data_IF_658575793947
#
_entry.id   IF_658575793947
#
_cell.length_a   1.000
_cell.length_b   1.000
_cell.length_c   1.000
_cell.angle_alpha   90.00
_cell.angle_beta   90.00
_cell.angle_gamma   90.00
#
_symmetry.space_group_name_H-M   'P 1'
#
loop_
_entity.id
_entity.type
_entity.pdbx_description
1 polymer ?
#
# COMPACT_ATOMS: atom_id res chain seq x y z
N UNK A 1 86.53 1.88 -14.57
CA UNK A 1 85.15 2.05 -14.25
C UNK A 1 84.23 1.47 -14.52
N UNK A 2 83.81 1.14 -13.20
CA UNK A 2 82.50 -0.20 -13.44
C UNK A 2 81.52 0.81 -12.91
N UNK A 3 80.37 0.53 -13.71
CA UNK A 3 79.23 1.32 -13.74
C UNK A 3 78.57 0.38 -13.20
N UNK A 4 77.65 -0.02 -11.89
CA UNK A 4 76.87 -0.30 -11.16
C UNK A 4 75.62 0.18 -11.55
N UNK A 5 74.52 -0.79 -12.38
CA UNK A 5 73.30 -0.71 -12.69
C UNK A 5 72.62 -1.41 -11.41
N UNK A 6 72.00 -0.60 -11.14
CA UNK A 6 70.63 -1.23 -9.91
C UNK A 6 69.75 -1.63 -10.94
N UNK A 7 69.29 -2.59 -10.52
CA UNK A 7 67.98 -3.68 -11.08
C UNK A 7 67.24 -3.39 -9.47
N UNK A 8 66.36 -2.35 -9.69
CA UNK A 8 65.00 -2.14 -8.70
C UNK A 8 64.02 -3.47 -9.48
N UNK A 9 64.15 -4.54 -8.18
CA UNK A 9 63.35 -5.54 -8.49
C UNK A 9 61.54 -5.28 -8.44
N UNK A 10 61.04 -5.68 -9.93
CA UNK A 10 59.69 -5.60 -9.93
C UNK A 10 58.70 -6.35 -8.64
N UNK A 11 59.08 -6.96 -8.18
CA UNK A 11 58.91 -7.85 -7.11
C UNK A 11 57.65 -6.93 -5.93
N UNK A 12 58.20 -5.75 -5.44
CA UNK A 12 57.78 -4.62 -4.97
C UNK A 12 56.96 -4.05 -5.09
N UNK A 13 56.66 -3.64 -6.46
CA UNK A 13 55.49 -2.68 -6.60
C UNK A 13 53.85 -3.86 -6.96
N UNK A 14 54.00 -5.06 -7.09
CA UNK A 14 52.97 -5.74 -7.51
C UNK A 14 52.53 -6.40 -5.84
N UNK A 15 53.49 -6.57 -4.84
CA UNK A 15 52.67 -6.48 -3.63
C UNK A 15 51.79 -5.29 -3.25
N UNK A 16 52.40 -4.18 -2.96
CA UNK A 16 51.41 -3.13 -2.53
C UNK A 16 50.33 -2.54 -3.74
N UNK A 17 49.63 -3.65 -5.36
CA UNK A 17 48.55 -3.61 -5.41
C UNK A 17 47.61 -4.33 -5.08
N UNK A 18 48.02 -5.05 -4.32
CA UNK A 18 47.22 -6.55 -4.14
C UNK A 18 46.45 -5.61 -2.70
N UNK A 19 46.63 -4.37 -2.13
CA UNK A 19 46.24 -4.25 -0.74
C UNK A 19 44.90 -3.23 -0.94
N UNK A 20 44.67 -2.92 -2.37
CA UNK A 20 43.78 -1.94 -2.73
C UNK A 20 42.04 -2.41 -3.01
N UNK A 21 42.51 -4.13 -2.70
CA UNK A 21 41.01 -4.94 -2.61
C UNK A 21 40.15 -3.70 -1.34
N UNK A 22 39.13 -2.88 -2.01
CA UNK A 22 38.04 -2.09 -0.93
C UNK A 22 37.21 -2.64 -1.06
N UNK A 23 37.24 -3.37 0.06
CA UNK A 23 35.48 -4.17 0.11
C UNK A 23 34.53 -3.57 -0.16
N UNK A 24 33.77 -3.57 -1.40
CA UNK A 24 32.93 -2.72 -1.50
C UNK A 24 31.21 -3.76 -0.68
N UNK A 25 31.39 -3.14 0.64
CA UNK A 25 30.04 -2.56 0.79
C UNK A 25 28.81 -2.31 0.57
N UNK A 26 28.42 -3.73 -0.22
CA UNK A 26 26.77 -3.63 -0.72
C UNK A 26 25.87 -3.00 0.25
N UNK A 27 25.56 -2.06 -0.15
CA UNK A 27 24.33 -1.47 0.29
C UNK A 27 23.27 -2.57 0.52
N UNK A 28 22.30 -2.19 2.17
CA UNK A 28 22.02 -3.24 2.78
C UNK A 28 20.56 -3.08 1.54
N UNK A 29 19.88 -4.43 1.36
CA UNK A 29 18.67 -3.98 0.72
C UNK A 29 17.20 -3.84 1.16
N UNK A 30 16.75 -2.78 0.56
CA UNK A 30 15.67 -2.28 1.30
C UNK A 30 14.44 -3.52 1.76
N UNK A 31 14.05 -2.94 2.67
CA UNK A 31 13.11 -3.76 3.12
C UNK A 31 13.12 -3.82 5.08
N UNK A 32 13.28 -4.92 5.64
CA UNK A 32 13.08 -5.23 6.89
C UNK A 32 14.18 -5.35 7.48
N UNK A 33 14.94 -4.53 8.00
CA UNK A 33 15.98 -4.55 8.37
C UNK A 33 16.35 -5.47 10.17
N UNK A 34 17.40 -5.05 10.91
CA UNK A 34 17.63 -6.25 11.96
C UNK A 34 17.02 -5.39 13.31
N UNK A 35 16.29 -6.81 14.15
CA UNK A 35 15.93 -6.01 15.22
C UNK A 35 16.64 -5.10 16.00
N UNK A 36 15.57 -4.33 16.91
CA UNK A 36 16.19 -3.15 17.69
C UNK A 36 15.18 -3.75 18.70
N UNK A 37 16.08 -2.74 20.10
CA UNK A 37 15.06 -2.94 21.44
C UNK A 37 13.90 -2.02 21.65
N UNK A 38 13.24 -2.34 22.10
CA UNK A 38 11.91 -1.48 22.36
C UNK A 38 12.62 -0.21 22.88
N UNK A 39 13.64 0.07 24.00
CA UNK A 39 14.26 1.10 24.12
C UNK A 39 14.88 2.06 23.79
N UNK A 40 15.46 1.42 22.31
CA UNK A 40 16.18 2.59 21.20
C UNK A 40 14.80 3.28 20.11
N UNK A 41 13.59 2.92 20.33
CA UNK A 41 12.69 3.54 19.68
C UNK A 41 12.23 4.74 20.38
N UNK A 42 12.47 6.03 19.94
CA UNK A 42 11.99 7.78 20.40
C UNK A 42 10.44 7.87 20.95
N UNK A 43 10.09 7.90 22.11
CA UNK A 43 8.97 8.42 22.68
C UNK A 43 8.26 6.67 22.92
N UNK A 44 8.57 6.26 22.96
CA UNK A 44 8.03 4.75 22.86
C UNK A 44 7.53 4.43 24.20
N UNK A 45 7.91 4.86 25.80
CA UNK A 45 7.52 4.76 26.99
C UNK A 45 6.62 5.54 27.40
N UNK A 46 6.61 6.59 26.62
CA UNK A 46 5.40 8.26 26.87
C UNK A 46 4.25 7.61 25.92
N UNK A 47 4.05 6.73 25.30
CA UNK A 47 3.23 6.69 23.90
C UNK A 47 2.01 6.12 24.83
N UNK A 48 1.05 6.22 24.20
CA UNK A 48 -0.65 5.62 25.17
C UNK A 48 -0.57 4.78 24.24
N UNK A 49 -0.15 3.53 24.25
CA UNK A 49 -0.38 2.48 24.02
C UNK A 49 -1.42 1.86 23.78
N UNK A 50 -2.61 1.95 24.82
CA UNK A 50 -3.64 1.68 24.96
C UNK A 50 -4.84 2.18 23.97
N UNK A 51 -4.16 3.19 23.40
CA UNK A 51 -5.46 3.33 22.26
C UNK A 51 -4.67 2.71 20.96
N UNK A 52 -4.17 2.09 20.48
CA UNK A 52 -3.69 1.36 19.43
C UNK A 52 -4.76 -0.20 19.76
N UNK A 53 -5.43 -0.55 21.16
CA UNK A 53 -5.74 -1.84 21.30
C UNK A 53 -6.56 -1.96 20.88
N UNK A 54 -7.81 -1.39 20.52
CA UNK A 54 -9.17 -1.46 19.47
C UNK A 54 -8.92 -1.60 18.27
N UNK A 55 -7.77 -1.16 17.86
CA UNK A 55 -7.47 -1.56 16.64
C UNK A 55 -6.84 -3.12 16.38
N UNK A 56 -5.93 -3.37 17.47
CA UNK A 56 -5.61 -4.43 17.31
C UNK A 56 -6.59 -5.90 18.04
N UNK A 57 -7.51 -5.50 18.63
CA UNK A 57 -8.63 -6.14 18.53
C UNK A 57 -9.64 -6.74 17.01
N UNK A 58 -9.75 -5.38 16.22
CA UNK A 58 -10.46 -5.31 15.41
C UNK A 58 -9.41 -6.30 14.10
N UNK A 59 -8.40 -5.99 14.23
CA UNK A 59 -7.34 -7.56 13.36
C UNK A 59 -7.82 -8.69 13.96
N UNK A 60 -7.71 -8.79 15.23
CA UNK A 60 -8.04 -10.57 15.79
C UNK A 60 -9.24 -10.72 15.01
N UNK A 61 -10.05 -10.32 14.62
CA UNK A 61 -11.38 -10.76 13.97
C UNK A 61 -10.94 -11.65 12.19
N UNK A 62 -9.75 -10.84 11.98
CA UNK A 62 -9.46 -11.35 10.76
C UNK A 62 -7.89 -11.86 10.50
N UNK A 63 -7.52 -11.69 11.02
CA UNK A 63 -6.01 -12.54 11.22
C UNK A 63 -5.65 -13.57 11.45
N UNK A 64 -6.25 -14.45 12.35
CA UNK A 64 -6.08 -15.62 12.50
C UNK A 64 -6.68 -16.37 11.38
N UNK A 65 -7.68 -16.39 10.82
CA UNK A 65 -8.51 -16.62 9.40
C UNK A 65 -7.01 -16.93 8.34
N UNK A 66 -6.34 -15.77 8.51
CA UNK A 66 -4.93 -15.39 7.52
C UNK A 66 -3.72 -16.07 7.44
N UNK A 67 -3.42 -16.39 8.95
CA UNK A 67 -2.06 -16.22 9.61
C UNK A 67 -2.73 -17.15 10.93
N UNK A 68 -2.27 -18.48 11.17
CA UNK A 68 -2.21 -18.97 12.46
C UNK A 68 -1.42 -18.55 13.11
N UNK A 69 -0.11 -18.01 13.08
CA UNK A 69 0.70 -17.61 14.13
C UNK A 69 -0.46 -16.14 14.68
N UNK A 70 -1.71 -15.86 14.31
CA UNK A 70 -1.99 -14.90 14.73
C UNK A 70 -2.99 -15.51 16.40
N UNK A 71 -3.43 -16.59 16.54
CA UNK A 71 -4.25 -17.30 17.05
C UNK A 71 -3.68 -17.44 18.37
N UNK A 72 -2.98 -17.34 18.87
CA UNK A 72 -2.20 -17.24 20.17
C UNK A 72 -2.00 -16.10 20.84
N UNK A 73 -1.67 -14.67 19.86
CA UNK A 73 -1.38 -13.90 20.07
C UNK A 73 -2.91 -13.13 20.16
N UNK A 74 -4.20 -13.23 19.71
CA UNK A 74 -5.59 -13.27 19.61
C UNK A 74 -6.01 -13.01 20.41
N UNK A 75 -6.41 -14.25 20.86
CA UNK A 75 -6.94 -15.11 22.25
C UNK A 75 -6.05 -14.51 23.49
N UNK A 76 -4.31 -14.29 24.08
CA UNK A 76 -4.40 -13.51 24.76
C UNK A 76 -5.13 -12.07 25.14
N UNK A 77 -4.36 -11.09 23.56
CA UNK A 77 -5.13 -9.99 23.73
C UNK A 77 -6.79 -10.10 24.01
N UNK A 78 -7.64 -11.12 23.36
CA UNK A 78 -9.17 -10.67 24.17
C UNK A 78 -9.26 -11.13 25.36
N UNK A 79 -8.51 -11.99 25.90
CA UNK A 79 -8.33 -11.95 27.73
C UNK A 79 -8.19 -11.24 28.42
N UNK A 80 -7.09 -10.17 27.85
CA UNK A 80 -6.91 -9.33 28.92
C UNK A 80 -7.95 -8.63 28.85
N UNK A 81 -8.35 -8.05 27.54
CA UNK A 81 -9.83 -7.27 26.98
C UNK A 81 -10.95 -7.75 27.87
N UNK A 82 -10.94 -8.67 28.27
CA UNK A 82 -12.36 -9.31 29.55
C UNK A 82 -11.99 -9.21 30.95
N UNK A 83 -10.50 -9.28 31.04
CA UNK A 83 -10.36 -9.26 32.59
C UNK A 83 -10.66 -7.74 33.28
N UNK A 84 -10.69 -6.74 32.34
CA UNK A 84 -10.71 -5.62 32.65
C UNK A 84 -10.27 -4.44 31.92
N UNK A 85 -10.20 -3.03 31.77
CA UNK A 85 -9.96 -2.47 30.88
C UNK A 85 -8.12 -2.46 30.76
N UNK A 86 -7.94 -2.43 29.63
CA UNK A 86 -6.61 -1.94 29.12
C UNK A 86 -6.08 -0.76 28.97
N UNK A 87 -4.87 -0.51 30.03
CA UNK A 87 -4.83 0.47 29.96
C UNK A 87 -3.10 0.68 29.80
N UNK A 88 -2.14 1.93 29.58
CA UNK A 88 -1.14 1.93 28.38
C UNK A 88 0.31 0.70 29.05
N UNK A 89 -0.19 0.66 30.34
CA UNK A 89 1.04 -0.17 30.84
C UNK A 89 0.61 -1.99 30.73
N UNK A 90 -0.60 -1.94 30.61
CA UNK A 90 -0.92 -3.44 30.20
C UNK A 90 -0.73 -3.19 28.54
N UNK A 91 -1.46 -2.86 27.97
CA UNK A 91 -1.19 -2.38 26.43
C UNK A 91 0.83 -2.32 25.83
N UNK A 92 1.56 -1.66 26.59
CA UNK A 92 2.83 -1.72 26.72
C UNK A 92 3.73 -2.85 26.50
N UNK A 93 3.47 -3.76 27.65
CA UNK A 93 4.02 -5.01 28.21
C UNK A 93 3.63 -6.26 27.23
N UNK A 94 2.52 -5.93 26.87
CA UNK A 94 1.62 -6.71 25.88
C UNK A 94 2.48 -6.74 24.41
N UNK A 95 2.84 -5.91 23.80
CA UNK A 95 3.42 -5.25 22.59
C UNK A 95 5.03 -5.70 22.96
N UNK A 96 5.23 -5.42 23.86
CA UNK A 96 7.24 -5.61 24.24
C UNK A 96 6.81 -7.16 24.33
N UNK A 97 6.11 -7.82 24.37
CA UNK A 97 6.53 -9.44 24.56
C UNK A 97 5.68 -10.07 23.28
N UNK A 98 5.17 -9.50 22.72
CA UNK A 98 4.47 -10.20 21.50
C UNK A 98 5.13 -10.34 19.55
N UNK A 99 5.75 -8.59 20.28
CA UNK A 99 6.37 -8.35 19.13
C UNK A 99 7.81 -8.20 18.79
N UNK A 100 8.43 -7.97 17.79
CA UNK A 100 9.86 -7.49 17.50
C UNK A 100 9.95 -6.01 17.25
N UNK A 101 10.38 -4.91 17.11
CA UNK A 101 10.60 -3.68 16.47
C UNK A 101 12.08 -4.10 15.24
N UNK A 102 11.70 -3.69 14.33
CA UNK A 102 12.97 -3.63 13.30
C UNK A 102 12.83 -2.66 12.74
N UNK A 103 13.92 -2.38 12.34
CA UNK A 103 14.78 -0.95 11.29
C UNK A 103 13.78 -1.51 9.75
N UNK A 104 13.32 -0.06 9.25
CA UNK A 104 12.84 -0.27 7.82
C UNK A 104 14.05 0.04 7.08
N UNK A 105 14.22 -0.61 6.20
CA UNK A 105 16.11 -0.15 5.33
C UNK A 105 15.03 0.28 3.92
N UNK A 106 14.98 2.03 4.15
CA UNK A 106 14.30 2.53 2.90
C UNK A 106 15.22 1.95 1.21
N UNK A 107 14.49 2.23 0.28
CA UNK A 107 14.79 2.00 -1.01
C UNK A 107 15.73 3.40 -1.49
N UNK A 108 16.84 2.61 -2.29
CA UNK A 108 18.27 3.87 -2.37
C UNK A 108 17.32 4.96 -3.13
N UNK A 109 16.30 4.59 -4.15
CA UNK A 109 15.67 5.67 -4.96
C UNK A 109 14.93 6.99 -3.98
N UNK A 110 15.03 6.88 -2.59
CA UNK A 110 14.09 7.97 -1.84
C UNK A 110 14.84 9.13 -1.61
N UNK A 111 14.77 10.25 -1.67
CA UNK A 111 15.75 11.53 -1.81
C UNK A 111 17.04 11.53 -1.07
N UNK A 112 17.90 9.80 -0.62
CA UNK A 112 19.25 10.08 -0.18
C UNK A 112 19.02 10.21 1.65
N UNK A 113 18.04 10.67 2.29
CA UNK A 113 18.18 10.80 3.91
C UNK A 113 17.71 9.55 4.55
N UNK A 114 18.41 8.96 4.94
CA UNK A 114 18.85 7.41 5.27
C UNK A 114 17.40 7.85 6.95
N UNK A 115 16.48 7.03 6.99
CA UNK A 115 15.83 6.72 7.60
C UNK A 115 14.52 8.02 7.94
N UNK A 116 14.06 8.80 7.00
CA UNK A 116 12.79 9.29 6.67
C UNK A 116 12.05 8.43 5.86
N UNK A 117 10.47 8.15 6.60
CA UNK A 117 9.42 7.19 6.10
C UNK A 117 8.57 8.42 5.68
N UNK A 118 7.64 8.32 4.49
CA UNK A 118 5.60 8.77 4.52
C UNK A 118 5.02 7.86 5.23
N UNK A 119 4.48 8.46 6.09
CA UNK A 119 3.62 7.76 7.14
C UNK A 119 2.11 8.88 6.67
N UNK A 120 1.54 7.75 5.73
CA UNK A 120 0.07 8.32 5.50
C UNK A 120 -1.31 7.76 5.89
N UNK A 121 -2.23 8.88 6.58
CA UNK A 121 -3.32 7.98 6.78
C UNK A 121 -4.38 8.00 5.57
N UNK A 122 -5.23 7.24 5.64
CA UNK A 122 -6.55 6.94 5.10
C UNK A 122 -7.76 6.92 5.38
N UNK A 123 -8.85 8.19 5.09
CA UNK A 123 -10.25 8.30 5.73
C UNK A 123 -11.10 7.48 4.70
N UNK A 124 -12.30 6.89 5.49
CA UNK A 124 -13.21 6.39 4.57
C UNK A 124 -14.10 7.28 4.36
N UNK A 125 -14.33 8.38 3.05
CA UNK A 125 -15.18 8.95 2.23
C UNK A 125 -16.55 8.47 3.04
N UNK A 126 -17.50 9.33 3.42
CA UNK A 126 -18.83 9.32 3.56
C UNK A 126 -19.60 10.38 2.69
N UNK A 127 -20.43 9.47 1.76
CA UNK A 127 -21.06 10.63 0.99
C UNK A 127 -22.66 9.68 0.99
N UNK A 128 -23.38 10.98 0.58
CA UNK A 128 -24.75 10.78 0.59
C UNK A 128 -25.34 10.14 -0.50
N UNK A 129 -26.11 9.25 -0.80
CA UNK A 129 -26.71 9.17 -2.75
C UNK A 129 -28.10 8.15 -2.19
N UNK A 130 -28.72 7.63 -3.67
CA UNK A 130 -29.81 7.01 -3.75
C UNK A 130 -29.73 5.92 -4.54
N UNK A 131 -30.26 4.62 -4.75
CA UNK A 131 -30.70 3.68 -4.93
C UNK A 131 -31.45 4.00 -6.44
N UNK A 132 -32.12 5.35 -7.11
CA UNK A 132 -33.16 5.64 -7.89
C UNK A 132 -32.63 7.23 -8.22
N UNK A 133 -32.03 7.43 -9.02
CA UNK A 133 -31.63 8.61 -9.70
C UNK A 133 -32.90 10.00 -9.65
N UNK A 134 -32.55 11.26 -9.30
CA UNK A 134 -33.04 12.20 -9.63
C UNK A 134 -32.82 13.41 -9.40
N UNK A 135 -33.51 14.56 -9.50
CA UNK A 135 -32.80 16.49 -9.34
C UNK A 135 -31.21 16.26 -8.65
N UNK A 136 -31.79 15.79 -7.25
CA UNK A 136 -30.57 15.52 -6.29
C UNK A 136 -29.44 14.94 -6.75
N UNK A 137 -29.58 13.24 -7.34
CA UNK A 137 -28.65 12.57 -6.93
C UNK A 137 -28.71 12.17 -8.48
N UNK A 138 -27.76 12.58 -9.27
CA UNK A 138 -27.27 12.87 -10.30
C UNK A 138 -25.87 11.71 -10.63
N UNK A 139 -24.98 11.77 -9.72
CA UNK A 139 -24.08 10.96 -10.49
C UNK A 139 -23.67 9.72 -9.61
N UNK A 140 -23.57 9.00 -10.65
CA UNK A 140 -23.18 7.42 -11.01
C UNK A 140 -21.87 7.10 -10.09
N UNK A 141 -22.00 5.87 -9.66
CA UNK A 141 -20.80 5.11 -9.10
C UNK A 141 -21.17 3.84 -9.57
N UNK A 142 -20.19 3.51 -10.77
CA UNK A 142 -20.82 1.88 -11.92
C UNK A 142 -20.28 1.14 -10.60
N UNK A 143 -20.79 -0.43 -10.86
CA UNK A 143 -19.48 -1.65 -10.86
C UNK A 143 -18.81 -2.08 -12.21
N UNK A 144 -17.92 -3.11 -11.83
CA UNK A 144 -17.58 -3.64 -13.10
C UNK A 144 -17.95 -3.88 -14.43
N UNK A 145 -17.92 -3.00 -15.06
CA UNK A 145 -18.53 -3.60 -16.41
C UNK A 145 -17.53 -5.14 -16.91
N UNK A 146 -18.67 -6.15 -17.96
CA UNK A 146 -18.56 -6.90 -18.18
C UNK A 146 -18.12 -7.08 -19.53
N UNK A 147 -17.49 -6.00 -20.09
CA UNK A 147 -16.41 -6.02 -21.44
C UNK A 147 -14.93 -5.32 -21.14
N UNK A 148 -14.90 -5.11 -19.72
CA UNK A 148 -13.70 -4.78 -19.39
C UNK A 148 -12.68 -5.78 -18.83
N UNK A 149 -11.69 -5.85 -20.21
CA UNK A 149 -10.84 -6.92 -20.06
C UNK A 149 -9.71 -6.64 -19.22
N UNK A 150 -8.92 -7.78 -18.31
CA UNK A 150 -7.67 -7.07 -18.02
C UNK A 150 -6.61 -7.90 -18.99
N UNK A 151 -5.69 -7.05 -19.21
CA UNK A 151 -4.53 -7.85 -20.42
C UNK A 151 -3.75 -8.32 -19.55
N UNK A 152 -3.05 -9.53 -19.55
CA UNK A 152 -2.06 -10.53 -18.90
C UNK A 152 -0.60 -10.97 -20.10
N UNK A 153 0.26 -10.42 -20.20
CA UNK A 153 0.68 -10.84 -21.56
C UNK A 153 2.36 -11.38 -20.75
N UNK A 154 2.38 -11.16 -19.18
CA UNK A 154 3.61 -11.30 -18.91
C UNK A 154 4.74 -12.75 -19.18
N UNK A 155 3.81 -13.49 -19.61
CA UNK A 155 4.26 -14.79 -19.92
C UNK A 155 4.97 -14.85 -21.04
N UNK A 156 5.07 -14.21 -21.95
CA UNK A 156 5.14 -13.67 -23.50
C UNK A 156 6.53 -12.52 -23.38
N UNK A 157 5.96 -11.78 -22.84
CA UNK A 157 6.45 -9.89 -22.25
C UNK A 157 6.68 -9.70 -21.56
N UNK A 158 8.05 -10.02 -20.37
CA UNK A 158 8.22 -9.85 -19.02
C UNK A 158 8.04 -8.45 -18.79
N UNK A 159 8.43 -7.59 -19.21
CA UNK A 159 8.12 -5.80 -19.28
C UNK A 159 6.62 -5.25 -19.31
N UNK A 160 6.19 -6.36 -19.10
CA UNK A 160 4.73 -5.57 -19.09
C UNK A 160 3.83 -6.23 -17.87
N UNK A 161 4.50 -7.02 -17.13
CA UNK A 161 4.19 -7.97 -15.89
C UNK A 161 3.67 -6.52 -14.76
N UNK A 162 4.24 -5.18 -15.08
CA UNK A 162 4.34 -4.16 -14.02
C UNK A 162 3.08 -3.45 -14.24
N UNK A 163 2.83 -3.71 -15.48
CA UNK A 163 1.62 -2.88 -15.95
C UNK A 163 0.57 -3.18 -16.04
N UNK A 164 -0.89 -2.72 -15.56
CA UNK A 164 -2.34 -3.08 -15.04
C UNK A 164 -2.94 -2.78 -16.34
N UNK A 165 -2.58 -3.21 -17.71
CA UNK A 165 -3.29 -3.40 -18.47
C UNK A 165 -4.77 -3.85 -18.80
N UNK A 166 -5.87 -2.36 -19.38
CA UNK A 166 -7.00 -2.76 -19.68
C UNK A 166 -7.73 -2.34 -20.96
N UNK A 167 -8.70 -2.80 -21.06
CA UNK A 167 -8.87 -3.02 -22.54
C UNK A 167 -10.74 -3.47 -22.77
N UNK A 168 -11.01 -3.17 -24.04
CA UNK A 168 -12.14 -3.75 -24.55
C UNK A 168 -12.00 -4.50 -26.02
N UNK A 169 -13.01 -5.41 -26.65
CA UNK A 169 -12.80 -6.00 -27.93
C UNK A 169 -13.63 -4.80 -28.46
N UNK A 170 -13.33 -4.91 -29.56
CA UNK A 170 -13.61 -4.71 -30.63
C UNK A 170 -13.83 -5.20 -32.43
N UNK A 171 -14.62 -5.76 -32.29
CA UNK A 171 -14.22 -7.11 -33.54
C UNK A 171 -12.97 -8.20 -32.93
N UNK A 172 -12.51 -8.23 -33.35
CA UNK A 172 -11.00 -8.90 -33.46
C UNK A 172 -10.26 -8.14 -32.54
N UNK A 173 -10.22 -6.76 -32.31
CA UNK A 173 -9.10 -6.07 -31.87
C UNK A 173 -9.16 -5.76 -30.35
N UNK A 174 -8.24 -5.68 -29.29
CA UNK A 174 -8.45 -5.22 -27.84
C UNK A 174 -7.93 -3.78 -28.62
N UNK A 175 -8.69 -3.22 -27.64
CA UNK A 175 -8.42 -1.41 -27.78
C UNK A 175 -8.47 -0.88 -26.34
N UNK A 176 -8.31 0.14 -25.89
CA UNK A 176 -8.36 0.85 -24.78
C UNK A 176 -9.67 0.88 -24.51
N UNK A 177 -9.55 0.61 -22.84
CA UNK A 177 -10.66 0.81 -22.31
C UNK A 177 -11.29 2.21 -22.41
N UNK A 178 -12.63 2.86 -22.34
CA UNK A 178 -13.26 4.33 -21.97
C UNK A 178 -12.52 4.65 -20.98
N UNK A 179 -12.32 5.97 -21.48
CA UNK A 179 -12.10 7.12 -20.40
C UNK A 179 -12.81 7.71 -19.41
N UNK A 180 -12.34 8.57 -18.69
CA UNK A 180 -13.43 9.24 -17.77
C UNK A 180 -14.07 10.17 -18.30
N UNK A 181 -14.01 10.85 -19.19
CA UNK A 181 -14.50 11.44 -20.09
C UNK A 181 -15.51 11.10 -20.83
N UNK A 182 -15.47 10.02 -21.25
CA UNK A 182 -16.45 8.98 -22.01
C UNK A 182 -17.40 8.49 -20.90
N UNK A 183 -16.84 7.58 -20.28
CA UNK A 183 -17.78 7.45 -19.05
C UNK A 183 -18.89 7.91 -17.73
N UNK A 184 -18.13 9.62 -18.05
CA UNK A 184 -18.85 10.71 -17.25
C UNK A 184 -19.52 10.97 -18.25
N UNK A 185 -20.02 11.33 -19.45
CA UNK A 185 -20.35 11.73 -20.60
C UNK A 185 -21.96 11.01 -20.13
N UNK A 186 -23.00 11.95 -21.14
CA UNK A 186 -24.37 12.45 -21.02
C UNK A 186 -24.69 10.74 -21.91
N UNK A 187 -23.76 10.28 -22.39
CA UNK A 187 -23.68 8.92 -23.28
C UNK A 187 -22.96 7.81 -23.09
N UNK A 188 -22.70 7.65 -21.41
CA UNK A 188 -21.78 7.02 -20.73
C UNK A 188 -21.83 5.33 -21.13
N UNK A 189 -20.40 4.82 -21.61
CA UNK A 189 -20.98 3.29 -22.08
C UNK A 189 -21.39 2.49 -20.85
N UNK A 190 -21.47 2.79 -19.62
CA UNK A 190 -21.33 2.00 -18.70
C UNK A 190 -22.99 2.27 -18.03
N UNK A 191 -24.10 3.11 -18.61
CA UNK A 191 -25.47 2.51 -18.96
C UNK A 191 -25.59 1.63 -18.25
N UNK A 192 -26.57 1.41 -17.58
CA UNK A 192 -27.00 0.50 -17.31
C UNK A 192 -26.54 -0.47 -15.97
N UNK A 193 -24.92 -0.16 -15.24
CA UNK A 193 -24.05 -0.65 -14.67
C UNK A 193 -24.36 0.57 -13.21
N UNK A 194 -25.09 0.95 -13.21
CA UNK A 194 -25.09 1.88 -11.64
C UNK A 194 -25.55 1.29 -10.67
N UNK A 195 -24.76 1.67 -9.58
CA UNK A 195 -24.62 0.60 -8.28
C UNK A 195 -25.54 1.93 -7.77
N UNK A 196 -25.42 3.18 -7.31
CA UNK A 196 -25.94 3.93 -6.89
C UNK A 196 -25.60 5.76 -7.32
N UNK A 197 -26.44 6.60 -6.97
CA UNK A 197 -26.44 7.89 -7.07
C UNK A 197 -26.12 8.37 -6.30
N UNK A 198 -24.69 9.75 -6.86
CA UNK A 198 -24.69 10.18 -5.42
C UNK A 198 -25.17 11.72 -5.61
N UNK A 199 -24.62 12.75 -4.44
CA UNK A 199 -25.65 14.55 -5.09
C UNK A 199 -24.39 15.26 -5.31
N UNK A 200 -23.07 14.38 -4.71
CA UNK A 200 -21.87 15.51 -4.90
C UNK A 200 -20.90 14.71 -5.96
N UNK A 201 -20.58 15.60 -7.23
CA UNK A 201 -19.78 14.68 -8.02
C UNK A 201 -18.13 14.91 -7.28
N UNK A 202 -17.55 15.69 -6.57
CA UNK A 202 -16.49 16.04 -6.22
C UNK A 202 -16.20 14.63 -4.71
N UNK A 203 -16.95 14.66 -3.88
CA UNK A 203 -17.02 13.23 -3.48
C UNK A 203 -17.17 12.21 -4.09
N UNK A 204 -17.69 11.95 -5.48
CA UNK A 204 -17.53 10.94 -6.59
C UNK A 204 -15.70 11.08 -6.76
N UNK A 205 -15.58 11.86 -6.99
CA UNK A 205 -14.10 12.10 -7.42
C UNK A 205 -13.23 11.68 -6.85
N UNK A 206 -13.31 12.24 -5.50
CA UNK A 206 -12.70 11.29 -4.50
C UNK A 206 -12.47 9.94 -3.63
N UNK A 207 -14.00 9.90 -3.96
CA UNK A 207 -14.21 7.97 -3.69
C UNK A 207 -13.13 7.44 -4.66
N UNK A 208 -13.28 7.90 -6.09
CA UNK A 208 -12.54 6.58 -7.19
C UNK A 208 -10.71 6.77 -6.86
N UNK A 209 -10.54 8.27 -5.89
CA UNK A 209 -9.03 8.65 -5.57
C UNK A 209 -8.76 7.55 -4.33
N UNK A 210 -9.75 7.55 -3.60
CA UNK A 210 -9.34 6.64 -2.07
C UNK A 210 -9.80 5.34 -2.93
N UNK A 211 -10.68 4.92 -3.41
CA UNK A 211 -10.84 3.37 -4.14
C UNK A 211 -11.86 2.88 -2.92
N UNK A 212 -12.06 3.36 -1.84
CA UNK A 212 -13.20 3.06 -1.23
C UNK A 212 -14.14 3.94 0.28
N UNK A 213 -15.24 3.75 0.10
CA UNK A 213 -16.25 4.66 1.03
C UNK A 213 -17.27 4.29 1.52
N UNK A 214 -18.37 4.94 1.99
CA UNK A 214 -19.36 4.72 2.35
C UNK A 214 -20.80 5.29 1.65
N UNK A 215 -21.46 5.15 1.65
CA UNK A 215 -22.67 6.04 0.56
C UNK A 215 -24.06 5.59 1.91
N UNK A 216 -24.16 6.76 2.51
CA UNK A 216 -25.54 7.12 3.07
C UNK A 216 -26.85 7.18 2.09
N UNK A 217 -27.93 6.26 2.24
CA UNK A 217 -28.70 6.49 1.00
C UNK A 217 -29.60 6.86 1.50
N UNK A 218 -30.68 7.59 1.24
CA UNK A 218 -31.98 8.51 1.63
C UNK A 218 -33.01 7.41 2.58
N UNK A 219 -32.84 6.41 2.65
CA UNK A 219 -33.55 5.86 3.53
C UNK A 219 -32.62 5.34 5.02
N UNK A 220 -31.80 6.15 5.19
CA UNK A 220 -30.71 6.24 6.05
C UNK A 220 -30.05 4.69 6.35
N UNK A 221 -30.05 3.97 5.51
CA UNK A 221 -29.05 2.49 5.41
C UNK A 221 -27.69 2.86 4.53
N UNK A 222 -26.80 2.28 4.85
CA UNK A 222 -25.46 2.36 4.42
C UNK A 222 -24.83 1.22 3.24
N UNK A 223 -24.47 1.59 2.50
CA UNK A 223 -24.02 0.98 1.56
C UNK A 223 -22.27 1.13 1.26
N UNK A 224 -21.59 -0.15 1.90
CA UNK A 224 -20.19 -0.28 1.77
C UNK A 224 -19.88 -0.17 -0.13
N UNK A 225 -18.79 0.43 -0.81
CA UNK A 225 -18.25 0.50 -1.66
C UNK A 225 -17.00 0.47 -1.99
N UNK A 226 -16.08 -0.18 -2.40
CA UNK A 226 -14.77 -0.81 -2.74
C UNK A 226 -14.28 -0.75 -4.12
N UNK A 227 -13.06 -1.00 -4.32
CA UNK A 227 -11.88 -0.70 -5.52
C UNK A 227 -12.40 -2.10 -6.37
N UNK A 228 -13.06 -2.08 -7.57
CA UNK A 228 -13.34 -2.77 -8.44
C UNK A 228 -12.30 -3.00 -9.33
N UNK A 229 -11.66 -2.26 -9.84
CA UNK A 229 -11.17 -2.60 -10.93
C UNK A 229 -10.81 -0.48 -11.41
N UNK A 230 -10.26 -0.63 -12.40
CA UNK A 230 -9.59 0.85 -13.04
C UNK A 230 -9.59 0.59 -14.73
N UNK A 231 -10.06 1.67 -15.63
CA UNK A 231 -9.73 1.90 -16.90
C UNK A 231 -8.97 1.55 -17.71
N UNK A 232 -7.38 1.51 -16.69
CA UNK A 232 -6.44 1.72 -17.67
C UNK A 232 -5.69 2.39 -18.27
N UNK A 233 -6.51 3.74 -18.27
CA UNK A 233 -5.85 5.32 -18.20
C UNK A 233 -4.95 5.79 -17.48
N UNK A 234 -3.44 6.16 -18.55
CA UNK A 234 -2.61 7.33 -17.66
C UNK A 234 -3.09 8.11 -16.52
N UNK A 235 -2.58 8.16 -15.33
CA UNK A 235 -3.14 9.00 -14.25
C UNK A 235 -2.53 10.10 -14.65
N UNK A 236 -3.48 11.11 -14.83
CA UNK A 236 -3.35 12.64 -14.82
C UNK A 236 -3.71 13.44 -13.65
N UNK A 237 -2.54 13.93 -13.04
CA UNK A 237 -2.82 14.85 -11.86
C UNK A 237 -3.36 16.07 -12.03
N UNK A 238 -4.40 16.50 -10.83
CA UNK A 238 -5.18 17.47 -10.96
C UNK A 238 -4.33 18.98 -10.23
#
# INVERSE_FOLDING_TARGET
MKSFSQHIKPLFLISLLALLTSCEVKPPEPGLGEAINWGELPGWRQDKHAEAWPALLQQCTIMPRRDPLWEGLCNEAESLGTAGAVDDEIARRFFENRFTPHQIIPSSKQDGSPGTGLITGYYEPLLHGSLIPSDRYRYPLYGLPDDLLRIDLASVYPELSKLKLRGRLVGKRVVPYHDRNAIDGNESPLRGNELVWIDDPVAVFFLHVQGSGRVQLDDGSMLAVGYADQNGQPYTSI
#
